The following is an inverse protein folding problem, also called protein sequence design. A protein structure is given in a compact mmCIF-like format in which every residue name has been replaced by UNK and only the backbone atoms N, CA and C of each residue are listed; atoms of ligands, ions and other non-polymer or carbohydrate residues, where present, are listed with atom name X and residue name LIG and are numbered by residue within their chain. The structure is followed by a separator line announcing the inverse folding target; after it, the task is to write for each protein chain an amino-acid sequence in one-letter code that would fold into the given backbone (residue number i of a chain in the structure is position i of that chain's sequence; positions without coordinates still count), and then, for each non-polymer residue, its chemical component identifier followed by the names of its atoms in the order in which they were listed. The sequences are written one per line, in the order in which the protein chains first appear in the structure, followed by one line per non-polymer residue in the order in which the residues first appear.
data_IF_079176000189
#
_entry.id   IF_079176000189
#
_cell.length_a   1.000
_cell.length_b   1.000
_cell.length_c   1.000
_cell.angle_alpha   90.00
_cell.angle_beta   90.00
_cell.angle_gamma   90.00
#
_symmetry.space_group_name_H-M   'P 1'
#
loop_
_entity.id
_entity.type
_entity.pdbx_description
1 polymer ?
#
# COMPACT_ATOMS: atom_id res chain seq x y z
N UNK A 1 15.85 27.43 -9.00
CA UNK A 1 15.58 26.29 -9.02
C UNK A 1 14.00 26.08 -8.62
N UNK A 2 13.26 26.18 -8.78
CA UNK A 2 11.72 25.91 -8.72
C UNK A 2 11.54 24.83 -8.30
N UNK A 3 11.13 23.96 -7.32
CA UNK A 3 11.10 22.29 -7.10
C UNK A 3 9.77 22.33 -7.18
N UNK A 4 9.09 21.27 -7.99
CA UNK A 4 7.91 20.93 -8.71
C UNK A 4 7.38 20.04 -7.35
N UNK A 5 7.80 18.98 -6.86
CA UNK A 5 7.75 18.99 -4.95
C UNK A 5 8.54 18.50 -4.54
N UNK A 6 8.81 18.94 -3.41
CA UNK A 6 9.26 19.15 -2.53
C UNK A 6 9.18 18.06 -1.30
N UNK A 7 9.73 16.70 -1.40
CA UNK A 7 9.63 15.57 -0.34
C UNK A 7 10.30 15.78 0.92
N UNK A 8 11.51 16.52 0.63
CA UNK A 8 12.32 16.94 2.04
C UNK A 8 11.79 17.82 2.83
N UNK A 9 10.92 18.84 2.23
CA UNK A 9 10.24 20.07 3.11
C UNK A 9 9.36 19.38 3.90
N UNK A 10 7.78 18.68 2.73
CA UNK A 10 6.80 17.77 3.29
C UNK A 10 7.23 17.22 4.51
N UNK A 11 8.60 16.13 4.42
CA UNK A 11 8.43 14.78 5.51
C UNK A 11 9.64 15.35 6.78
N UNK A 12 9.95 16.76 6.20
CA UNK A 12 10.79 16.60 7.79
C UNK A 12 10.50 17.16 8.91
N UNK A 13 8.52 17.52 8.47
CA UNK A 13 8.20 17.01 10.17
C UNK A 13 7.66 16.15 10.77
N UNK A 14 8.17 15.07 10.27
CA UNK A 14 7.55 13.60 10.28
C UNK A 14 8.97 12.58 10.27
N UNK A 15 10.26 13.57 10.57
CA UNK A 15 11.78 13.25 10.67
C UNK A 15 11.83 11.79 11.72
N UNK A 16 11.65 12.47 12.61
CA UNK A 16 11.64 11.05 13.96
C UNK A 16 10.99 9.78 13.60
N UNK A 17 9.51 10.37 13.40
CA UNK A 17 8.73 9.19 13.33
C UNK A 17 9.28 8.07 12.30
N UNK A 18 9.43 8.72 11.08
CA UNK A 18 10.16 8.06 9.86
C UNK A 18 11.28 6.94 10.48
N UNK A 19 12.31 7.52 11.04
CA UNK A 19 13.60 7.17 11.28
C UNK A 19 12.86 6.02 12.47
N UNK A 20 12.03 6.09 13.30
CA UNK A 20 11.94 5.21 14.20
C UNK A 20 11.21 4.08 14.08
N UNK A 21 10.17 4.33 12.72
CA UNK A 21 9.50 2.96 12.11
C UNK A 21 10.63 2.06 11.26
N UNK A 22 11.39 2.93 10.63
CA UNK A 22 13.23 2.48 9.63
C UNK A 22 13.17 1.45 10.82
N UNK A 23 13.43 2.18 12.16
CA UNK A 23 14.52 1.30 13.20
C UNK A 23 13.82 -0.06 13.51
N UNK A 24 12.37 0.17 13.79
CA UNK A 24 11.90 -0.83 14.47
C UNK A 24 11.69 -1.76 13.51
N UNK A 25 11.33 -2.16 12.30
CA UNK A 25 11.50 -3.01 10.88
C UNK A 25 12.89 -3.47 11.31
N UNK A 26 13.56 -2.93 11.39
CA UNK A 26 15.60 -3.13 10.76
C UNK A 26 16.28 -3.63 12.13
N UNK A 27 15.80 -3.47 13.53
CA UNK A 27 15.69 -4.24 14.54
C UNK A 27 15.31 -5.78 14.64
N UNK A 28 13.97 -5.54 14.28
CA UNK A 28 13.42 -6.53 14.40
C UNK A 28 13.46 -8.27 12.97
N UNK A 29 14.28 -7.56 12.30
CA UNK A 29 14.54 -8.24 11.37
C UNK A 29 13.66 -9.23 10.60
N UNK A 30 12.09 -8.15 10.59
CA UNK A 30 11.22 -9.10 9.74
C UNK A 30 10.61 -8.18 8.57
N UNK A 31 11.51 -7.97 7.44
CA UNK A 31 11.11 -7.46 6.44
C UNK A 31 9.72 -7.50 5.25
N UNK A 32 9.13 -8.59 5.49
CA UNK A 32 8.65 -9.07 4.36
C UNK A 32 6.99 -9.73 5.68
N UNK A 33 6.23 -8.79 4.76
CA UNK A 33 5.05 -9.42 5.55
C UNK A 33 5.02 -9.34 6.89
N UNK A 34 5.25 -8.10 7.80
CA UNK A 34 5.54 -7.97 9.17
C UNK A 34 4.47 -7.05 9.95
N UNK A 35 4.60 -6.45 11.06
CA UNK A 35 3.46 -5.91 12.07
C UNK A 35 3.32 -4.51 11.14
N UNK A 36 4.02 -3.76 10.82
CA UNK A 36 4.09 -2.46 10.52
C UNK A 36 3.26 -2.42 8.89
N UNK A 37 3.13 -3.79 8.39
CA UNK A 37 2.25 -3.82 6.90
C UNK A 37 0.74 -4.16 7.49
N UNK A 38 0.47 -4.92 8.68
CA UNK A 38 -0.11 -5.57 9.33
C UNK A 38 -1.55 -4.52 9.72
N UNK A 39 -0.61 -3.30 10.42
CA UNK A 39 -1.11 -2.13 11.14
C UNK A 39 -1.36 -1.12 9.59
N UNK A 40 -0.36 -0.92 8.66
CA UNK A 40 -0.92 -0.27 7.53
C UNK A 40 -2.20 -0.48 7.35
N UNK A 41 -2.55 -2.11 6.96
CA UNK A 41 -4.17 -2.56 6.26
C UNK A 41 -5.18 -2.45 6.81
N UNK A 42 -4.61 -2.50 8.45
CA UNK A 42 -6.10 -2.37 9.41
C UNK A 42 -6.63 -0.74 9.29
N UNK A 43 -5.16 0.39 9.49
CA UNK A 43 -5.85 1.67 9.58
C UNK A 43 -6.01 2.26 8.11
N UNK A 44 -5.56 1.32 6.88
CA UNK A 44 -6.28 2.02 5.46
C UNK A 44 -7.39 1.59 5.00
N UNK A 45 -7.94 0.43 6.06
CA UNK A 45 -8.97 0.20 6.07
C UNK A 45 -10.03 0.73 6.42
N UNK A 46 -9.67 1.24 7.65
CA UNK A 46 -10.82 2.26 8.37
C UNK A 46 -10.49 3.86 7.88
N UNK A 47 -9.31 4.35 7.29
CA UNK A 47 -9.33 5.31 6.97
C UNK A 47 -10.27 5.38 5.43
N UNK A 48 -10.40 4.05 4.80
CA UNK A 48 -10.97 4.22 3.29
C UNK A 48 -12.53 3.89 3.66
N UNK A 49 -12.67 3.61 5.12
CA UNK A 49 -14.78 3.18 5.18
C UNK A 49 -14.84 1.37 4.70
N UNK A 50 -13.77 0.69 4.08
CA UNK A 50 -13.83 -0.85 3.90
C UNK A 50 -13.50 -1.69 4.79
N UNK A 51 -13.73 -3.33 4.66
CA UNK A 51 -13.68 -3.93 5.72
C UNK A 51 -12.16 -3.77 5.91
N UNK A 52 -11.45 -4.57 4.51
CA UNK A 52 -10.20 -5.05 4.37
C UNK A 52 -9.77 -4.22 3.60
N UNK A 53 -8.06 -4.06 3.17
CA UNK A 53 -7.11 -3.70 2.41
C UNK A 53 -6.25 -4.83 2.39
N UNK A 54 -5.88 -4.90 0.95
CA UNK A 54 -4.44 -5.73 0.90
C UNK A 54 -3.38 -5.01 0.24
N UNK A 55 -2.09 -5.01 1.13
CA UNK A 55 -1.63 -3.97 0.55
C UNK A 55 -0.26 -5.26 -0.70
N UNK A 56 -0.19 -4.51 -1.61
CA UNK A 56 0.57 -4.91 -2.99
C UNK A 56 2.09 -4.12 -3.30
N UNK A 57 2.62 -4.69 -3.90
CA UNK A 57 3.88 -3.80 -4.91
C UNK A 57 3.62 -2.30 -5.31
N UNK A 58 2.59 -2.36 -5.93
CA UNK A 58 2.32 -0.68 -6.44
C UNK A 58 0.97 -0.91 -7.13
N UNK A 59 0.13 0.21 -7.74
CA UNK A 59 -0.96 0.38 -7.99
C UNK A 59 -1.50 -0.20 -9.60
N UNK A 60 -0.50 -0.83 -10.23
CA UNK A 60 -0.74 -1.50 -11.43
C UNK A 60 -1.33 -2.90 -10.89
N UNK A 61 -0.24 -3.60 -10.24
CA UNK A 61 -0.12 -5.22 -9.64
C UNK A 61 -1.50 -4.71 -8.93
N UNK A 62 -2.26 -3.94 -8.11
CA UNK A 62 -3.52 -3.97 -7.83
C UNK A 62 -4.44 -4.02 -8.56
N UNK A 63 -4.62 -3.08 -9.78
CA UNK A 63 -5.15 -3.42 -10.67
C UNK A 63 -5.44 -5.03 -11.30
N UNK A 64 -4.18 -5.42 -11.63
CA UNK A 64 -4.32 -6.62 -12.35
C UNK A 64 -4.66 -7.56 -11.57
N UNK A 65 -4.29 -7.55 -9.95
CA UNK A 65 -5.13 -8.63 -9.26
C UNK A 65 -6.40 -8.58 -8.83
N UNK A 66 -7.41 -7.57 -8.74
CA UNK A 66 -8.68 -7.29 -9.08
C UNK A 66 -9.35 -7.76 -9.85
N UNK A 67 -9.09 -8.05 -11.60
CA UNK A 67 -9.34 -8.02 -12.47
C UNK A 67 -9.16 -9.47 -12.50
N UNK A 68 -8.23 -10.46 -12.00
CA UNK A 68 -7.42 -11.80 -11.63
C UNK A 68 -8.67 -12.50 -10.91
N UNK A 69 -8.91 -11.58 -9.76
CA UNK A 69 -10.19 -12.22 -8.69
C UNK A 69 -10.89 -12.19 -9.94
N UNK A 70 -11.90 -11.06 -10.27
CA UNK A 70 -12.86 -11.18 -10.76
C UNK A 70 -13.30 -12.21 -11.87
N UNK A 71 -11.95 -12.77 -12.54
CA UNK A 71 -12.23 -13.88 -13.53
C UNK A 71 -12.47 -15.54 -12.72
N UNK A 72 -11.33 -15.58 -11.58
CA UNK A 72 -11.72 -16.31 -10.63
C UNK A 72 -13.09 -16.59 -10.40
N UNK A 73 -13.30 -15.49 -9.75
CA UNK A 73 -15.05 -15.57 -9.31
C UNK A 73 -15.97 -15.68 -10.53
N UNK A 74 -15.80 -15.97 -11.69
CA UNK A 74 -16.73 -15.71 -12.54
C UNK A 74 -17.86 -14.42 -13.36
N UNK A 75 -17.05 -13.40 -12.33
CA UNK A 75 -17.62 -11.79 -12.99
C UNK A 75 -17.45 -10.82 -14.14
N UNK A 76 -16.42 -11.39 -14.59
CA UNK A 76 -15.78 -11.22 -15.90
C UNK A 76 -15.17 -12.19 -16.41
N UNK A 77 -15.02 -12.34 -17.76
CA UNK A 77 -14.47 -13.09 -18.36
C UNK A 77 -13.14 -12.67 -19.46
N UNK A 78 -12.24 -13.59 -19.79
CA UNK A 78 -11.48 -13.43 -21.50
C UNK A 78 -12.27 -12.97 -22.32
N UNK A 79 -11.78 -11.54 -23.21
CA UNK A 79 -12.72 -10.83 -23.93
C UNK A 79 -13.42 -9.86 -23.83
N UNK A 80 -13.86 -9.20 -22.06
CA UNK A 80 -14.33 -8.54 -21.76
C UNK A 80 -13.61 -7.10 -21.41
N UNK A 81 -14.54 -6.40 -21.88
CA UNK A 81 -13.95 -5.05 -22.11
C UNK A 81 -14.02 -4.16 -20.71
N UNK A 82 -12.83 -3.35 -19.88
CA UNK A 82 -13.35 -2.74 -18.87
C UNK A 82 -12.88 -1.41 -19.23
N UNK A 83 -14.34 -0.54 -19.22
CA UNK A 83 -14.34 0.81 -19.27
C UNK A 83 -12.82 1.95 -18.73
#
# INVERSE_FOLDING_TARGET
MVDFLSLKKINSRFETDLKEACSRVIDSGWYIMGNELETFEKDFSKYCGVNDTVGVANGLDALILVLRAWIEMGKISPGDEVL
#
